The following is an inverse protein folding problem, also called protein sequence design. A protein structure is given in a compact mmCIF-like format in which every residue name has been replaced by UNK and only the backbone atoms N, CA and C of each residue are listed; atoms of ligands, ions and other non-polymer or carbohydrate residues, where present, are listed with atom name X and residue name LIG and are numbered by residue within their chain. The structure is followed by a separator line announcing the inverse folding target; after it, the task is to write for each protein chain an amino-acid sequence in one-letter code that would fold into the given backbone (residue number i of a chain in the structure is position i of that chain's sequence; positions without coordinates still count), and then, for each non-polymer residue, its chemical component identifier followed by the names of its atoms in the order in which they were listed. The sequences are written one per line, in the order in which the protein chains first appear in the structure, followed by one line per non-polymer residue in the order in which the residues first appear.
data_IF_464799244436
#
_entry.id   IF_464799244436
#
_cell.length_a   1.000
_cell.length_b   1.000
_cell.length_c   1.000
_cell.angle_alpha   90.00
_cell.angle_beta   90.00
_cell.angle_gamma   90.00
#
_symmetry.space_group_name_H-M   'P 1'
#
loop_
_entity.id
_entity.type
_entity.pdbx_description
1 polymer ?
2 polymer ?
3 polymer ?
4 non-polymer ?
5 non-polymer ?
6 water ?
#
loop_
_entity_poly.entity_id
_entity_poly.type
_entity_poly.pdbx_seq_one_letter_code
_entity_poly.pdbx_strand_id
2 'polydeoxyribonucleotide' '(DG)(DG)(DG)(DT)(DT)(DT)(DC)(DC)(DA)(DC)(DT)(DT)(DA)(DT)(DT)(DC)(DA)(DC)(DC)(DC)(DT)(DT)(DT)(DT)(DA)(DG)' ?
3 'polydeoxyribonucleotide' '(DC)(DC)(DT)(DA)(DA)(DA)(DA)(DG)(DG)(DG)(DT)(DG)(DA)(DA)(DT)(DA)(DA)(DG)(DT)(DG)(DG)(DA)(DA)(DA)(DC)(DC)' ?
#
# COMPACT_ATOMS: atom_id res chain seq x y z
N UNK A 5 -17.75 7.42 -9.06
CA UNK A 5 -16.67 8.37 -8.82
C UNK A 5 -17.20 9.70 -8.28
N UNK A 6 -16.49 10.26 -7.29
CA UNK A 6 -16.93 11.49 -6.65
C UNK A 6 -15.84 12.56 -6.72
N UNK A 7 -14.86 12.49 -5.81
CA UNK A 7 -13.81 13.48 -5.74
C UNK A 7 -12.50 12.91 -6.28
N UNK A 8 -11.52 13.80 -6.43
CA UNK A 8 -10.21 13.44 -6.95
C UNK A 8 -9.22 13.30 -5.79
N UNK A 9 -8.15 12.53 -6.03
CA UNK A 9 -7.15 12.22 -5.02
C UNK A 9 -5.83 12.91 -5.38
N UNK A 10 -5.19 13.49 -4.37
CA UNK A 10 -3.90 14.13 -4.56
C UNK A 10 -2.91 13.15 -5.19
N UNK A 11 -2.14 13.57 -6.20
CA UNK A 11 -1.26 12.61 -6.89
C UNK A 11 -0.22 11.96 -5.99
N UNK A 12 0.37 12.69 -5.04
CA UNK A 12 1.35 12.06 -4.15
C UNK A 12 0.67 11.10 -3.17
N UNK A 13 -0.53 11.43 -2.69
CA UNK A 13 -1.29 10.49 -1.89
C UNK A 13 -1.54 9.21 -2.69
N UNK A 14 -1.86 9.37 -3.98
CA UNK A 14 -2.11 8.22 -4.82
C UNK A 14 -0.87 7.35 -4.96
N UNK A 15 0.30 7.96 -5.16
CA UNK A 15 1.52 7.18 -5.25
C UNK A 15 1.81 6.45 -3.93
N UNK A 16 1.64 7.13 -2.81
CA UNK A 16 1.84 6.48 -1.53
C UNK A 16 0.90 5.32 -1.30
N UNK A 17 -0.36 5.49 -1.68
CA UNK A 17 -1.30 4.38 -1.58
C UNK A 17 -0.95 3.26 -2.55
N UNK A 18 -0.43 3.60 -3.73
CA UNK A 18 0.02 2.60 -4.67
C UNK A 18 1.25 1.85 -4.15
N UNK A 19 2.17 2.56 -3.51
CA UNK A 19 3.30 1.90 -2.86
C UNK A 19 2.83 0.83 -1.87
N UNK A 20 1.68 1.05 -1.25
CA UNK A 20 1.19 0.12 -0.23
C UNK A 20 0.39 -1.02 -0.85
N UNK A 21 -0.58 -0.70 -1.72
CA UNK A 21 -1.57 -1.67 -2.16
C UNK A 21 -1.53 -2.03 -3.63
N UNK A 22 -0.89 -1.21 -4.47
CA UNK A 22 -0.86 -1.51 -5.89
C UNK A 22 0.08 -2.65 -6.23
N UNK A 23 -0.12 -3.20 -7.43
CA UNK A 23 0.77 -4.24 -7.96
C UNK A 23 0.71 -4.21 -9.48
N UNK A 24 1.85 -4.49 -10.10
CA UNK A 24 1.94 -4.51 -11.55
C UNK A 24 1.85 -5.94 -12.04
N UNK A 25 1.20 -6.13 -13.19
CA UNK A 25 0.90 -7.45 -13.71
C UNK A 25 1.39 -7.59 -15.14
N UNK A 26 1.93 -8.77 -15.46
CA UNK A 26 2.36 -9.10 -16.81
C UNK A 26 2.00 -10.57 -17.05
N UNK A 27 1.00 -10.82 -17.88
CA UNK A 27 0.57 -12.18 -18.19
C UNK A 27 1.20 -12.63 -19.50
N UNK A 28 1.82 -13.79 -19.47
CA UNK A 28 2.36 -14.46 -20.65
C UNK A 28 1.67 -15.81 -20.72
N UNK A 29 0.64 -15.93 -21.57
CA UNK A 29 -0.30 -17.04 -21.51
C UNK A 29 -0.17 -17.93 -22.74
N UNK A 30 -0.12 -19.25 -22.51
CA UNK A 30 -0.27 -20.19 -23.60
C UNK A 30 -1.52 -19.87 -24.41
N UNK A 31 -1.39 -19.86 -25.72
CA UNK A 31 -2.51 -19.52 -26.58
C UNK A 31 -2.28 -20.14 -27.94
N UNK A 32 -3.08 -21.16 -28.27
CA UNK A 32 -2.92 -21.84 -29.56
C UNK A 32 -3.36 -20.97 -30.73
N UNK A 33 -4.14 -19.92 -30.48
CA UNK A 33 -4.59 -19.02 -31.54
C UNK A 33 -3.63 -17.88 -31.81
N UNK A 34 -2.54 -17.76 -31.03
CA UNK A 34 -1.57 -16.68 -31.20
C UNK A 34 -0.44 -17.14 -32.12
N UNK A 35 -0.08 -16.28 -33.08
CA UNK A 35 0.96 -16.64 -34.04
C UNK A 35 2.21 -17.14 -33.34
N UNK A 36 2.59 -16.50 -32.23
CA UNK A 36 3.81 -16.88 -31.52
C UNK A 36 3.56 -17.94 -30.45
N UNK A 37 2.33 -18.44 -30.34
CA UNK A 37 1.99 -19.43 -29.33
C UNK A 37 1.65 -18.88 -27.96
N UNK A 38 1.81 -17.58 -27.74
CA UNK A 38 1.50 -16.95 -26.46
C UNK A 38 0.78 -15.64 -26.71
N UNK A 39 -0.06 -15.26 -25.76
CA UNK A 39 -0.62 -13.92 -25.70
C UNK A 39 -0.20 -13.27 -24.39
N UNK A 40 -0.34 -11.94 -24.32
CA UNK A 40 0.14 -11.16 -23.20
C UNK A 40 -0.95 -10.24 -22.68
N UNK A 41 -0.74 -9.77 -21.46
CA UNK A 41 -1.58 -8.73 -20.87
C UNK A 41 -0.72 -8.00 -19.84
N UNK A 42 -0.72 -6.67 -19.93
CA UNK A 42 0.09 -5.84 -19.07
C UNK A 42 -0.81 -4.86 -18.35
N UNK A 43 -0.46 -4.50 -17.11
CA UNK A 43 -1.27 -3.51 -16.42
C UNK A 43 -0.90 -3.37 -14.96
N UNK A 44 -1.86 -2.83 -14.21
CA UNK A 44 -1.69 -2.40 -12.82
C UNK A 44 -3.04 -2.59 -12.11
N UNK A 45 -2.99 -2.94 -10.84
CA UNK A 45 -4.23 -3.28 -10.16
C UNK A 45 -4.14 -3.03 -8.66
N UNK A 46 -5.29 -2.74 -8.06
CA UNK A 46 -5.44 -2.59 -6.62
C UNK A 46 -6.66 -3.39 -6.18
N UNK A 47 -6.48 -4.26 -5.20
CA UNK A 47 -7.55 -5.07 -4.62
C UNK A 47 -7.74 -4.68 -3.18
N UNK A 48 -8.97 -4.28 -2.82
CA UNK A 48 -9.29 -3.82 -1.49
C UNK A 48 -10.56 -4.53 -1.00
N UNK A 49 -10.78 -4.46 0.32
CA UNK A 49 -12.02 -4.92 0.90
C UNK A 49 -13.18 -4.07 0.39
N UNK A 50 -14.35 -4.70 0.27
CA UNK A 50 -15.54 -4.02 -0.24
C UNK A 50 -15.70 -2.63 0.38
N UNK A 51 -15.46 -2.50 1.69
CA UNK A 51 -15.80 -1.25 2.36
C UNK A 51 -14.98 -0.07 1.85
N UNK A 52 -13.89 -0.32 1.14
CA UNK A 52 -13.05 0.75 0.61
C UNK A 52 -13.23 0.93 -0.90
N UNK A 53 -14.41 0.56 -1.42
CA UNK A 53 -14.68 0.71 -2.84
C UNK A 53 -14.61 2.17 -3.28
N UNK A 54 -14.89 3.11 -2.37
CA UNK A 54 -14.87 4.52 -2.75
C UNK A 54 -13.48 4.99 -3.13
N UNK A 55 -12.44 4.38 -2.54
CA UNK A 55 -11.07 4.70 -2.94
C UNK A 55 -10.85 4.30 -4.40
N UNK A 56 -11.23 3.07 -4.74
CA UNK A 56 -11.07 2.61 -6.11
C UNK A 56 -11.81 3.52 -7.09
N UNK A 57 -13.01 3.94 -6.74
CA UNK A 57 -13.76 4.82 -7.63
C UNK A 57 -13.12 6.20 -7.72
N UNK A 58 -12.51 6.68 -6.64
CA UNK A 58 -11.82 7.96 -6.69
C UNK A 58 -10.54 7.89 -7.51
N UNK A 59 -9.78 6.80 -7.38
CA UNK A 59 -8.62 6.60 -8.25
C UNK A 59 -9.07 6.58 -9.71
N UNK A 60 -10.12 5.81 -10.00
CA UNK A 60 -10.60 5.69 -11.37
C UNK A 60 -10.93 7.04 -11.98
N UNK A 61 -11.57 7.92 -11.21
CA UNK A 61 -11.95 9.22 -11.75
C UNK A 61 -10.78 10.19 -11.75
N UNK A 62 -9.76 9.94 -10.94
CA UNK A 62 -8.54 10.74 -11.01
C UNK A 62 -7.77 10.44 -12.30
N UNK A 63 -7.57 9.16 -12.59
CA UNK A 63 -6.85 8.75 -13.79
C UNK A 63 -7.75 8.64 -15.01
N UNK A 64 -9.05 8.47 -14.81
CA UNK A 64 -9.99 8.29 -15.93
C UNK A 64 -9.67 7.02 -16.72
N UNK A 65 -9.13 6.00 -16.04
CA UNK A 65 -8.87 4.70 -16.64
C UNK A 65 -9.16 3.63 -15.60
N UNK A 66 -9.23 2.39 -16.06
CA UNK A 66 -9.37 1.28 -15.16
C UNK A 66 -10.79 0.76 -15.08
N UNK A 67 -10.91 -0.49 -14.65
CA UNK A 67 -12.18 -1.21 -14.65
C UNK A 67 -12.38 -1.81 -13.27
N UNK A 68 -13.51 -1.49 -12.64
CA UNK A 68 -13.81 -1.92 -11.27
C UNK A 68 -14.72 -3.13 -11.33
N UNK A 69 -14.39 -4.15 -10.54
CA UNK A 69 -15.12 -5.40 -10.54
C UNK A 69 -15.00 -6.06 -9.18
N UNK A 70 -15.89 -7.00 -8.91
CA UNK A 70 -15.79 -7.78 -7.68
C UNK A 70 -14.57 -8.70 -7.74
N UNK A 71 -14.01 -8.95 -6.56
CA UNK A 71 -12.84 -9.81 -6.40
C UNK A 71 -13.19 -10.76 -5.27
N UNK A 72 -14.03 -11.75 -5.57
CA UNK A 72 -14.58 -12.61 -4.56
C UNK A 72 -15.72 -11.95 -3.81
N UNK A 73 -16.10 -12.57 -2.70
CA UNK A 73 -17.26 -12.11 -1.94
C UNK A 73 -16.97 -10.87 -1.10
N UNK A 74 -15.71 -10.68 -0.69
CA UNK A 74 -15.37 -9.65 0.29
C UNK A 74 -14.47 -8.54 -0.25
N UNK A 75 -14.00 -8.65 -1.49
CA UNK A 75 -13.04 -7.69 -2.03
C UNK A 75 -13.54 -7.11 -3.34
N UNK A 76 -12.93 -6.00 -3.73
CA UNK A 76 -13.22 -5.33 -4.99
C UNK A 76 -11.90 -4.84 -5.56
N UNK A 77 -11.77 -4.87 -6.88
CA UNK A 77 -10.50 -4.59 -7.53
C UNK A 77 -10.66 -3.52 -8.60
N UNK A 78 -9.62 -2.73 -8.79
CA UNK A 78 -9.50 -1.79 -9.91
C UNK A 78 -8.31 -2.23 -10.74
N UNK A 79 -8.55 -2.56 -12.01
CA UNK A 79 -7.51 -3.06 -12.89
C UNK A 79 -7.43 -2.21 -14.16
N UNK A 80 -6.21 -1.85 -14.54
CA UNK A 80 -5.94 -1.16 -15.80
C UNK A 80 -5.11 -2.10 -16.66
N UNK A 81 -5.68 -2.57 -17.76
CA UNK A 81 -4.94 -3.36 -18.73
C UNK A 81 -5.12 -2.90 -20.17
N UNK A 82 -6.10 -2.04 -20.45
CA UNK A 82 -6.23 -1.47 -21.78
C UNK A 82 -4.94 -0.74 -22.15
N UNK A 83 -4.27 -1.21 -23.21
CA UNK A 83 -2.88 -0.83 -23.42
C UNK A 83 -2.70 0.68 -23.52
N UNK A 84 -3.54 1.36 -24.29
CA UNK A 84 -3.40 2.82 -24.40
C UNK A 84 -3.58 3.50 -23.04
N UNK A 85 -4.43 2.94 -22.17
CA UNK A 85 -4.63 3.53 -20.86
C UNK A 85 -3.41 3.41 -19.96
N UNK A 86 -2.50 2.48 -20.26
CA UNK A 86 -1.31 2.34 -19.43
C UNK A 86 -0.40 3.55 -19.56
N UNK A 87 -0.47 4.29 -20.66
CA UNK A 87 0.27 5.55 -20.79
C UNK A 87 -0.03 6.48 -19.62
N UNK A 88 -1.30 6.54 -19.20
CA UNK A 88 -1.65 7.36 -18.05
C UNK A 88 -0.88 6.88 -16.82
N UNK A 89 -0.85 5.57 -16.60
CA UNK A 89 -0.15 5.01 -15.45
C UNK A 89 1.34 5.36 -15.52
N UNK A 90 1.93 5.26 -16.71
CA UNK A 90 3.35 5.61 -16.85
C UNK A 90 3.56 7.09 -16.58
N UNK A 91 2.70 7.94 -17.15
CA UNK A 91 2.87 9.37 -16.95
C UNK A 91 2.72 9.75 -15.49
N UNK A 92 1.84 9.08 -14.75
CA UNK A 92 1.69 9.40 -13.33
C UNK A 92 2.94 9.02 -12.55
N UNK A 93 3.40 7.77 -12.70
CA UNK A 93 4.52 7.33 -11.89
C UNK A 93 5.85 7.91 -12.35
N UNK A 94 5.89 8.56 -13.51
CA UNK A 94 7.07 9.35 -13.85
C UNK A 94 7.07 10.67 -13.10
N UNK A 95 5.91 11.31 -12.96
CA UNK A 95 5.83 12.58 -12.24
C UNK A 95 5.83 12.38 -10.73
N UNK A 96 5.30 11.27 -10.25
CA UNK A 96 5.14 11.01 -8.81
C UNK A 96 5.64 9.60 -8.50
N UNK A 97 6.94 9.41 -8.43
CA UNK A 97 7.49 8.04 -8.43
C UNK A 97 7.32 7.31 -7.11
N UNK A 98 7.23 5.99 -7.22
CA UNK A 98 7.20 5.11 -6.06
C UNK A 98 8.56 5.05 -5.38
N UNK A 99 8.56 4.73 -4.08
CA UNK A 99 9.80 4.74 -3.30
C UNK A 99 10.05 3.43 -2.57
N UNK A 100 9.21 2.42 -2.73
CA UNK A 100 9.48 1.11 -2.14
C UNK A 100 10.08 0.20 -3.22
N UNK A 101 10.28 -1.08 -2.88
CA UNK A 101 10.79 -2.00 -3.89
C UNK A 101 9.83 -2.16 -5.05
N UNK A 102 8.59 -1.68 -4.91
CA UNK A 102 7.62 -1.76 -6.00
C UNK A 102 8.06 -0.93 -7.20
N UNK A 103 8.85 0.12 -6.98
CA UNK A 103 9.46 0.82 -8.10
C UNK A 103 10.15 -0.15 -9.04
N UNK A 104 10.86 -1.13 -8.49
CA UNK A 104 11.50 -2.13 -9.32
C UNK A 104 10.50 -2.86 -10.22
N UNK A 105 9.36 -3.23 -9.65
CA UNK A 105 8.32 -3.87 -10.46
C UNK A 105 7.78 -2.90 -11.52
N UNK A 106 7.58 -1.64 -11.14
CA UNK A 106 7.10 -0.65 -12.10
C UNK A 106 8.09 -0.45 -13.23
N UNK A 107 9.39 -0.41 -12.91
CA UNK A 107 10.38 -0.25 -13.97
C UNK A 107 10.34 -1.42 -14.95
N UNK A 108 10.04 -2.63 -14.46
CA UNK A 108 9.88 -3.77 -15.37
C UNK A 108 8.61 -3.63 -16.19
N UNK A 109 7.52 -3.18 -15.56
CA UNK A 109 6.29 -2.85 -16.27
C UNK A 109 6.58 -1.91 -17.45
N UNK A 110 7.45 -0.93 -17.23
CA UNK A 110 7.79 0.01 -18.30
C UNK A 110 8.52 -0.68 -19.44
N UNK A 111 9.49 -1.55 -19.13
CA UNK A 111 10.18 -2.29 -20.18
C UNK A 111 9.21 -3.11 -21.00
N UNK A 112 8.26 -3.78 -20.33
CA UNK A 112 7.27 -4.57 -21.05
C UNK A 112 6.39 -3.69 -21.92
N UNK A 113 6.01 -2.51 -21.42
CA UNK A 113 5.22 -1.59 -22.23
C UNK A 113 5.94 -1.24 -23.52
N UNK A 114 7.23 -0.90 -23.42
CA UNK A 114 8.01 -0.58 -24.61
C UNK A 114 7.99 -1.71 -25.63
N UNK A 115 8.08 -2.96 -25.16
CA UNK A 115 8.09 -4.09 -26.07
C UNK A 115 6.75 -4.20 -26.79
N UNK A 116 5.65 -4.07 -26.05
CA UNK A 116 4.33 -4.19 -26.67
C UNK A 116 3.99 -2.98 -27.51
N UNK A 117 4.58 -1.82 -27.19
CA UNK A 117 4.35 -0.63 -28.00
C UNK A 117 5.01 -0.79 -29.37
N UNK A 118 6.16 -1.44 -29.43
CA UNK A 118 6.79 -1.75 -30.70
C UNK A 118 6.17 -2.96 -31.37
N UNK A 119 5.12 -3.55 -30.80
CA UNK A 119 4.45 -4.70 -31.38
C UNK A 119 5.35 -5.93 -31.45
N UNK A 120 6.46 -5.91 -30.71
CA UNK A 120 7.38 -7.05 -30.75
C UNK A 120 6.84 -8.25 -29.98
N UNK A 121 5.87 -8.05 -29.10
CA UNK A 121 5.28 -9.17 -28.37
C UNK A 121 4.57 -10.15 -29.29
N UNK A 122 4.30 -9.77 -30.53
CA UNK A 122 3.69 -10.68 -31.50
C UNK A 122 4.74 -11.49 -32.27
N UNK A 123 6.02 -11.31 -31.97
CA UNK A 123 7.10 -12.10 -32.53
C UNK A 123 7.81 -12.84 -31.40
N UNK A 124 8.44 -13.96 -31.74
CA UNK A 124 9.17 -14.71 -30.72
C UNK A 124 10.25 -13.87 -30.06
N UNK A 125 10.80 -12.91 -30.80
CA UNK A 125 11.82 -12.03 -30.24
C UNK A 125 11.27 -11.21 -29.08
N UNK A 126 10.04 -10.69 -29.23
CA UNK A 126 9.44 -9.92 -28.15
C UNK A 126 8.97 -10.78 -27.00
N UNK A 127 8.34 -11.92 -27.30
CA UNK A 127 7.92 -12.83 -26.23
C UNK A 127 9.11 -13.19 -25.36
N UNK A 128 10.23 -13.55 -25.98
CA UNK A 128 11.41 -13.92 -25.21
C UNK A 128 11.83 -12.79 -24.28
N UNK A 129 11.79 -11.55 -24.76
CA UNK A 129 12.16 -10.43 -23.91
C UNK A 129 11.15 -10.27 -22.76
N UNK A 130 9.87 -10.48 -23.02
CA UNK A 130 8.87 -10.39 -21.96
C UNK A 130 9.09 -11.47 -20.91
N UNK A 131 9.54 -12.65 -21.31
CA UNK A 131 9.87 -13.69 -20.33
C UNK A 131 11.02 -13.24 -19.45
N UNK A 132 12.04 -12.60 -20.04
CA UNK A 132 13.16 -12.10 -19.25
C UNK A 132 12.72 -11.01 -18.28
N UNK A 133 11.76 -10.18 -18.69
CA UNK A 133 11.24 -9.14 -17.80
C UNK A 133 10.41 -9.77 -16.68
N UNK A 134 9.51 -10.68 -17.03
CA UNK A 134 8.66 -11.30 -16.00
C UNK A 134 9.47 -12.09 -15.00
N UNK A 135 10.64 -12.59 -15.39
CA UNK A 135 11.44 -13.38 -14.47
C UNK A 135 11.89 -12.59 -13.24
N UNK A 136 11.92 -11.26 -13.34
CA UNK A 136 12.32 -10.41 -12.23
C UNK A 136 11.13 -9.68 -11.60
N UNK A 137 9.91 -9.97 -12.04
CA UNK A 137 8.71 -9.26 -11.61
C UNK A 137 7.92 -10.11 -10.62
N UNK A 138 7.69 -9.57 -9.43
CA UNK A 138 6.87 -10.22 -8.42
C UNK A 138 7.30 -11.67 -8.18
N UNK A 139 6.38 -12.61 -8.33
CA UNK A 139 6.67 -14.02 -8.10
C UNK A 139 7.60 -14.62 -9.15
N UNK A 140 7.83 -13.94 -10.26
CA UNK A 140 8.70 -14.47 -11.30
C UNK A 140 8.03 -15.55 -12.15
N UNK A 141 8.88 -16.34 -12.79
CA UNK A 141 8.42 -17.33 -13.75
C UNK A 141 7.96 -18.61 -13.06
N UNK A 142 6.83 -19.13 -13.54
CA UNK A 142 6.43 -20.48 -13.15
C UNK A 142 7.41 -21.50 -13.73
N UNK A 143 7.34 -22.73 -13.23
CA UNK A 143 8.22 -23.77 -13.72
C UNK A 143 7.93 -24.09 -15.19
N UNK A 144 6.65 -24.07 -15.59
CA UNK A 144 6.34 -24.35 -16.98
C UNK A 144 6.92 -23.28 -17.91
N UNK A 145 6.65 -22.02 -17.61
CA UNK A 145 7.13 -20.94 -18.48
C UNK A 145 8.65 -20.92 -18.52
N UNK A 146 9.30 -21.21 -17.39
CA UNK A 146 10.76 -21.29 -17.35
C UNK A 146 11.28 -22.41 -18.24
N UNK A 147 10.66 -23.58 -18.19
CA UNK A 147 11.05 -24.68 -19.05
C UNK A 147 10.72 -24.41 -20.51
N UNK A 148 9.80 -23.51 -20.81
CA UNK A 148 9.45 -23.23 -22.19
C UNK A 148 10.43 -22.28 -22.86
N UNK A 149 11.34 -21.66 -22.10
CA UNK A 149 12.34 -20.74 -22.64
C UNK A 149 13.68 -21.12 -22.02
N UNK A 150 14.33 -22.15 -22.54
CA UNK A 150 15.46 -22.78 -21.84
C UNK A 150 16.58 -21.86 -21.40
N UNK A 151 16.75 -20.72 -22.06
CA UNK A 151 17.96 -19.93 -21.89
C UNK A 151 18.19 -19.53 -20.43
N UNK A 152 19.42 -19.10 -20.15
CA UNK A 152 19.79 -18.57 -18.85
C UNK A 152 19.12 -17.22 -18.63
N UNK A 153 18.36 -17.10 -17.55
CA UNK A 153 17.52 -15.93 -17.29
C UNK A 153 17.75 -15.48 -15.86
N UNK A 154 18.23 -14.25 -15.69
CA UNK A 154 18.44 -13.70 -14.35
C UNK A 154 17.11 -13.36 -13.69
N UNK A 155 17.02 -13.65 -12.39
CA UNK A 155 15.86 -13.29 -11.58
C UNK A 155 16.13 -12.17 -10.59
N UNK A 156 17.35 -11.64 -10.56
CA UNK A 156 17.73 -10.62 -9.59
C UNK A 156 17.66 -9.23 -10.22
N UNK A 157 17.42 -8.23 -9.37
CA UNK A 157 17.29 -6.84 -9.82
C UNK A 157 17.85 -5.91 -8.76
N UNK A 158 18.04 -4.66 -9.16
CA UNK A 158 18.61 -3.65 -8.26
C UNK A 158 17.64 -3.34 -7.13
N UNK A 159 18.16 -3.30 -5.91
CA UNK A 159 17.35 -2.89 -4.77
C UNK A 159 17.06 -1.40 -4.83
N UNK A 160 15.88 -1.02 -4.35
CA UNK A 160 15.45 0.38 -4.31
C UNK A 160 15.74 0.93 -2.92
N UNK A 161 16.43 2.08 -2.88
CA UNK A 161 16.78 2.75 -1.62
C UNK A 161 16.51 4.23 -1.80
N UNK A 162 15.31 4.66 -1.40
CA UNK A 162 14.86 6.04 -1.57
C UNK A 162 14.25 6.56 -0.27
N UNK A 163 14.04 7.86 -0.23
CA UNK A 163 13.51 8.54 0.95
C UNK A 163 12.05 8.90 0.76
N UNK A 164 11.34 8.98 1.88
CA UNK A 164 9.98 9.51 1.91
C UNK A 164 10.01 10.90 1.27
N UNK A 165 9.27 11.13 0.18
CA UNK A 165 9.39 12.42 -0.52
C UNK A 165 8.65 13.57 0.13
N UNK A 166 7.63 13.30 0.94
CA UNK A 166 6.80 14.35 1.52
C UNK A 166 5.69 13.70 2.32
N UNK A 167 4.93 14.53 3.05
CA UNK A 167 3.85 14.02 3.90
C UNK A 167 2.67 13.54 3.08
N UNK A 168 2.47 14.11 1.89
CA UNK A 168 1.39 13.65 1.02
C UNK A 168 1.57 12.16 0.70
N UNK A 169 2.78 11.76 0.31
CA UNK A 169 3.06 10.34 0.10
C UNK A 169 2.81 9.55 1.37
N UNK A 170 3.31 10.05 2.51
CA UNK A 170 3.16 9.31 3.76
C UNK A 170 1.69 9.11 4.11
N UNK A 171 0.85 10.10 3.80
CA UNK A 171 -0.58 9.94 4.06
C UNK A 171 -1.18 8.85 3.17
N UNK A 172 -0.79 8.82 1.90
CA UNK A 172 -1.24 7.72 1.05
C UNK A 172 -0.78 6.38 1.55
N UNK A 173 0.52 6.27 1.89
CA UNK A 173 1.06 5.01 2.36
C UNK A 173 0.41 4.58 3.67
N UNK A 174 0.15 5.53 4.56
CA UNK A 174 -0.46 5.19 5.85
C UNK A 174 -1.91 4.77 5.67
N UNK A 175 -2.63 5.40 4.74
CA UNK A 175 -3.98 4.96 4.42
C UNK A 175 -4.03 3.49 4.03
N UNK A 176 -2.90 2.93 3.60
CA UNK A 176 -2.84 1.51 3.28
C UNK A 176 -2.33 0.65 4.42
N UNK A 177 -1.16 0.98 4.95
CA UNK A 177 -0.46 0.14 5.92
C UNK A 177 -0.60 0.61 7.37
N UNK A 178 -1.21 1.77 7.59
CA UNK A 178 -1.27 2.32 8.93
C UNK A 178 -2.41 1.75 9.76
N UNK A 179 -2.33 2.02 11.06
CA UNK A 179 -3.37 1.57 11.98
C UNK A 179 -3.36 2.47 13.21
N UNK A 180 -4.54 2.92 13.62
CA UNK A 180 -4.71 3.79 14.78
C UNK A 180 -5.54 3.03 15.81
N UNK A 181 -4.89 2.57 16.88
CA UNK A 181 -5.52 1.70 17.85
C UNK A 181 -5.57 2.32 19.24
N UNK A 182 -6.30 1.63 20.12
CA UNK A 182 -6.50 2.07 21.50
C UNK A 182 -6.29 0.85 22.40
N UNK A 183 -5.24 0.88 23.21
CA UNK A 183 -4.96 -0.19 24.15
C UNK A 183 -5.63 0.09 25.48
N UNK A 184 -6.44 -0.87 25.94
CA UNK A 184 -7.02 -0.85 27.28
C UNK A 184 -6.19 -1.78 28.15
N UNK A 185 -5.31 -1.20 28.96
CA UNK A 185 -4.35 -1.94 29.75
C UNK A 185 -4.86 -2.06 31.18
N UNK A 186 -4.88 -3.28 31.71
CA UNK A 186 -5.25 -3.50 33.11
C UNK A 186 -4.07 -3.13 33.99
N UNK A 187 -4.08 -1.90 34.50
CA UNK A 187 -2.97 -1.35 35.28
C UNK A 187 -3.33 -1.31 36.76
N UNK A 188 -2.32 -1.06 37.59
CA UNK A 188 -2.48 -0.93 39.03
C UNK A 188 -3.04 0.44 39.39
N UNK A 189 -3.64 1.12 38.42
CA UNK A 189 -4.24 2.41 38.66
C UNK A 189 -5.55 2.24 39.43
N UNK A 190 -6.09 3.37 39.90
CA UNK A 190 -7.36 3.33 40.61
C UNK A 190 -8.47 2.80 39.71
N UNK A 191 -8.52 3.24 38.46
CA UNK A 191 -9.51 2.75 37.51
C UNK A 191 -9.22 1.32 37.06
N UNK A 192 -7.98 0.86 37.20
CA UNK A 192 -7.61 -0.46 36.73
C UNK A 192 -7.56 -0.61 35.23
N UNK A 193 -7.60 0.49 34.48
CA UNK A 193 -7.55 0.44 33.02
C UNK A 193 -6.74 1.65 32.55
N UNK A 194 -5.52 1.41 32.07
CA UNK A 194 -4.73 2.46 31.45
C UNK A 194 -5.09 2.56 29.97
N UNK A 195 -5.39 3.78 29.52
CA UNK A 195 -5.68 4.04 28.11
C UNK A 195 -4.37 4.41 27.42
N UNK A 196 -4.09 3.74 26.30
CA UNK A 196 -2.85 3.96 25.56
C UNK A 196 -3.15 4.05 24.08
N UNK A 197 -2.78 5.17 23.47
CA UNK A 197 -2.91 5.34 22.03
C UNK A 197 -1.70 4.73 21.33
N UNK A 198 -1.96 3.93 20.30
CA UNK A 198 -0.92 3.23 19.56
C UNK A 198 -1.07 3.53 18.07
N UNK A 199 0.02 4.00 17.46
CA UNK A 199 0.10 4.20 16.02
C UNK A 199 1.24 3.34 15.48
N UNK A 200 1.02 2.71 14.34
CA UNK A 200 2.00 1.79 13.81
C UNK A 200 1.81 1.62 12.32
N UNK A 201 2.90 1.24 11.66
CA UNK A 201 2.94 0.93 10.24
C UNK A 201 3.69 -0.38 10.07
N UNK A 202 3.17 -1.26 9.22
CA UNK A 202 3.73 -2.59 9.02
C UNK A 202 4.28 -2.72 7.61
N UNK A 203 5.39 -3.45 7.47
CA UNK A 203 6.01 -3.62 6.17
C UNK A 203 7.05 -4.74 6.21
N UNK A 204 7.16 -5.47 5.11
CA UNK A 204 8.14 -6.53 4.99
C UNK A 204 9.55 -5.98 5.12
N UNK A 205 10.48 -6.84 5.58
CA UNK A 205 11.85 -6.40 5.83
C UNK A 205 12.56 -5.96 4.56
N UNK A 206 12.06 -6.36 3.38
CA UNK A 206 12.67 -5.91 2.13
C UNK A 206 12.77 -4.40 2.06
N UNK A 207 12.00 -3.67 2.86
CA UNK A 207 12.14 -2.22 2.91
C UNK A 207 12.45 -1.76 4.32
N UNK A 208 13.41 -2.43 4.96
CA UNK A 208 13.88 -2.01 6.27
C UNK A 208 14.32 -0.54 6.26
N UNK A 209 15.12 -0.16 5.25
CA UNK A 209 15.67 1.19 5.22
C UNK A 209 14.57 2.24 5.25
N UNK A 210 13.50 2.04 4.49
CA UNK A 210 12.39 2.98 4.51
C UNK A 210 11.69 2.98 5.88
N UNK A 211 11.53 1.81 6.49
CA UNK A 211 10.88 1.75 7.80
C UNK A 211 11.68 2.48 8.86
N UNK A 212 13.00 2.28 8.88
CA UNK A 212 13.82 2.93 9.90
C UNK A 212 13.84 4.45 9.72
N UNK A 213 13.77 4.93 8.47
CA UNK A 213 13.74 6.36 8.26
C UNK A 213 12.52 7.02 8.91
N UNK A 214 11.43 6.26 9.10
CA UNK A 214 10.25 6.83 9.73
C UNK A 214 10.58 7.43 11.09
N UNK A 215 11.41 6.75 11.88
CA UNK A 215 11.85 7.29 13.16
C UNK A 215 12.39 8.71 12.96
N UNK A 216 13.38 8.84 12.06
CA UNK A 216 13.96 10.14 11.77
C UNK A 216 12.94 11.07 11.12
N UNK A 217 12.21 10.57 10.12
CA UNK A 217 11.32 11.43 9.36
C UNK A 217 10.20 12.00 10.23
N UNK A 218 9.71 11.19 11.19
CA UNK A 218 8.61 11.60 12.04
C UNK A 218 9.07 12.10 13.40
N UNK A 219 10.34 11.96 13.73
CA UNK A 219 10.83 12.44 15.01
C UNK A 219 10.26 11.71 16.20
N UNK A 220 10.00 10.42 16.07
CA UNK A 220 9.52 9.62 17.20
C UNK A 220 9.36 8.18 16.73
N UNK A 221 9.09 7.30 17.69
CA UNK A 221 8.77 5.91 17.42
C UNK A 221 9.99 5.00 17.54
N UNK A 222 9.70 3.71 17.43
CA UNK A 222 10.75 2.68 17.43
C UNK A 222 10.33 1.57 16.46
N UNK A 223 11.27 0.70 16.15
CA UNK A 223 11.08 -0.40 15.20
C UNK A 223 11.08 -1.72 15.97
N UNK A 224 10.15 -2.60 15.60
CA UNK A 224 10.04 -3.92 16.20
C UNK A 224 10.24 -4.98 15.13
N UNK A 225 11.17 -5.91 15.38
CA UNK A 225 11.41 -7.01 14.46
C UNK A 225 10.48 -8.15 14.81
N UNK A 226 9.56 -8.47 13.89
CA UNK A 226 8.54 -9.48 14.10
C UNK A 226 8.72 -10.64 13.13
N UNK A 227 8.06 -11.75 13.44
CA UNK A 227 8.09 -12.91 12.55
C UNK A 227 7.04 -13.92 12.99
N UNK A 228 6.33 -14.48 12.02
CA UNK A 228 5.39 -15.58 12.23
C UNK A 228 5.99 -16.80 11.53
N UNK A 229 6.75 -17.59 12.30
CA UNK A 229 7.44 -18.75 11.76
C UNK A 229 8.55 -18.34 10.81
N UNK A 230 8.43 -18.75 9.55
CA UNK A 230 9.47 -18.51 8.55
C UNK A 230 9.41 -17.12 7.92
N UNK A 231 8.44 -16.30 8.32
CA UNK A 231 8.23 -14.98 7.72
C UNK A 231 8.66 -13.88 8.67
N UNK A 232 9.21 -12.81 8.12
CA UNK A 232 9.64 -11.66 8.89
C UNK A 232 9.01 -10.39 8.33
N UNK A 233 8.66 -9.47 9.22
CA UNK A 233 8.24 -8.14 8.84
C UNK A 233 8.64 -7.18 9.95
N UNK A 234 8.58 -5.90 9.64
CA UNK A 234 8.88 -4.84 10.59
C UNK A 234 7.60 -4.09 10.96
N UNK A 235 7.64 -3.48 12.15
CA UNK A 235 6.52 -2.68 12.62
C UNK A 235 7.08 -1.42 13.25
N UNK A 236 6.73 -0.27 12.69
CA UNK A 236 7.07 1.02 13.26
C UNK A 236 5.94 1.43 14.22
N UNK A 237 6.30 1.79 15.45
CA UNK A 237 5.31 1.97 16.51
C UNK A 237 5.61 3.24 17.30
N UNK A 238 4.54 4.00 17.59
CA UNK A 238 4.61 5.15 18.48
C UNK A 238 3.60 4.93 19.60
N UNK A 239 4.07 4.95 20.86
CA UNK A 239 3.19 4.84 22.01
C UNK A 239 3.22 6.05 22.94
N UNK A 240 4.21 6.93 22.83
CA UNK A 240 4.29 8.09 23.72
C UNK A 240 3.26 9.13 23.29
N UNK A 241 2.43 9.58 24.24
CA UNK A 241 1.28 10.40 23.88
C UNK A 241 1.67 11.76 23.34
N UNK A 242 2.77 12.35 23.83
CA UNK A 242 3.15 13.67 23.33
C UNK A 242 3.57 13.60 21.87
N UNK A 243 4.31 12.55 21.48
CA UNK A 243 4.61 12.34 20.07
C UNK A 243 3.33 12.15 19.26
N UNK A 244 2.43 11.30 19.75
CA UNK A 244 1.17 11.06 19.03
C UNK A 244 0.39 12.36 18.88
N UNK A 245 0.36 13.18 19.93
CA UNK A 245 -0.48 14.37 19.93
C UNK A 245 0.19 15.55 19.22
N UNK A 246 1.52 15.63 19.26
CA UNK A 246 2.24 16.74 18.66
C UNK A 246 2.81 16.44 17.28
N UNK A 247 3.13 15.18 17.00
CA UNK A 247 3.82 14.82 15.77
C UNK A 247 2.98 13.95 14.84
N UNK A 248 2.29 12.94 15.36
CA UNK A 248 1.53 12.04 14.50
C UNK A 248 0.22 12.69 14.06
N UNK A 249 -0.60 13.10 15.03
CA UNK A 249 -1.90 13.69 14.67
C UNK A 249 -1.76 14.86 13.71
N UNK A 250 -0.98 15.90 14.00
CA UNK A 250 -0.92 17.06 13.09
C UNK A 250 -0.53 16.69 11.67
N UNK A 251 0.36 15.72 11.49
CA UNK A 251 0.76 15.32 10.14
C UNK A 251 -0.46 14.90 9.33
N UNK A 252 -1.36 14.13 9.95
CA UNK A 252 -2.51 13.61 9.23
C UNK A 252 -3.72 14.55 9.27
N UNK A 253 -3.73 15.52 10.18
CA UNK A 253 -4.69 16.60 10.05
C UNK A 253 -4.40 17.45 8.82
N UNK A 254 -3.12 17.63 8.49
CA UNK A 254 -2.72 18.46 7.37
C UNK A 254 -2.57 17.68 6.07
N UNK A 255 -2.44 16.35 6.15
CA UNK A 255 -2.34 15.49 4.97
C UNK A 255 -3.40 14.41 5.14
N UNK A 256 -4.57 14.65 4.55
CA UNK A 256 -5.78 13.91 4.92
C UNK A 256 -5.72 12.47 4.40
N UNK A 257 -6.13 11.54 5.28
CA UNK A 257 -6.20 10.14 4.94
C UNK A 257 -7.37 9.86 3.99
N UNK A 258 -7.40 8.64 3.45
CA UNK A 258 -8.46 8.21 2.55
C UNK A 258 -8.93 6.82 2.99
N UNK A 259 -10.15 6.49 2.58
CA UNK A 259 -10.76 5.23 2.95
C UNK A 259 -11.36 5.27 4.35
N UNK A 260 -11.91 4.13 4.77
CA UNK A 260 -12.50 4.07 6.10
C UNK A 260 -11.46 4.36 7.16
N UNK A 261 -10.18 4.11 6.86
CA UNK A 261 -9.14 4.40 7.83
C UNK A 261 -9.15 5.86 8.26
N UNK A 262 -9.70 6.76 7.44
CA UNK A 262 -9.84 8.15 7.86
C UNK A 262 -10.79 8.27 9.05
N UNK A 263 -11.92 7.56 9.00
CA UNK A 263 -12.85 7.58 10.13
C UNK A 263 -12.18 7.05 11.39
N UNK A 264 -11.32 6.03 11.25
CA UNK A 264 -10.61 5.50 12.41
C UNK A 264 -9.67 6.55 12.99
N UNK A 265 -9.08 7.39 12.14
CA UNK A 265 -8.22 8.46 12.64
C UNK A 265 -9.04 9.51 13.37
N UNK A 266 -10.16 9.94 12.78
CA UNK A 266 -11.04 10.90 13.45
C UNK A 266 -11.43 10.41 14.84
N UNK A 267 -11.90 9.16 14.94
CA UNK A 267 -12.23 8.60 16.25
C UNK A 267 -11.01 8.50 17.13
N UNK A 268 -9.87 8.12 16.55
CA UNK A 268 -8.61 8.08 17.28
C UNK A 268 -8.30 9.44 17.90
N UNK A 269 -8.66 10.52 17.19
CA UNK A 269 -8.36 11.87 17.69
C UNK A 269 -9.24 12.23 18.88
N UNK A 270 -10.51 11.81 18.86
CA UNK A 270 -11.38 12.03 20.01
C UNK A 270 -10.75 11.49 21.28
N UNK A 271 -10.35 10.22 21.26
CA UNK A 271 -9.66 9.63 22.41
C UNK A 271 -8.46 10.49 22.79
N UNK A 272 -7.74 10.99 21.78
CA UNK A 272 -6.60 11.85 22.03
C UNK A 272 -7.00 13.12 22.79
N UNK A 273 -8.12 13.73 22.38
CA UNK A 273 -8.58 14.93 23.09
C UNK A 273 -9.02 14.59 24.51
N UNK A 274 -9.66 13.43 24.70
CA UNK A 274 -10.00 13.00 26.05
C UNK A 274 -8.76 12.88 26.92
N UNK A 275 -7.76 12.12 26.45
CA UNK A 275 -6.50 12.00 27.17
C UNK A 275 -5.94 13.39 27.48
N UNK A 276 -5.92 14.26 26.47
CA UNK A 276 -5.34 15.59 26.62
C UNK A 276 -6.04 16.39 27.70
N UNK A 277 -7.32 16.14 27.93
CA UNK A 277 -8.09 16.80 28.96
C UNK A 277 -8.10 16.02 30.28
N UNK A 278 -7.35 14.93 30.36
CA UNK A 278 -7.30 14.05 31.53
C UNK A 278 -8.63 13.38 31.82
N UNK A 279 -9.61 13.49 30.92
CA UNK A 279 -10.88 12.80 31.11
C UNK A 279 -10.71 11.29 31.13
N UNK A 280 -9.62 10.78 30.57
CA UNK A 280 -9.36 9.34 30.56
C UNK A 280 -9.11 8.79 31.96
N UNK A 281 -8.89 9.66 32.96
CA UNK A 281 -8.74 9.22 34.34
C UNK A 281 -10.06 9.19 35.09
N UNK A 282 -11.10 9.83 34.57
CA UNK A 282 -12.44 9.72 35.13
C UNK A 282 -13.15 8.53 34.53
N UNK A 283 -14.09 7.97 35.30
CA UNK A 283 -14.79 6.78 34.83
C UNK A 283 -15.76 7.10 33.71
N UNK A 284 -16.32 8.31 33.71
CA UNK A 284 -17.20 8.71 32.61
C UNK A 284 -16.41 8.81 31.31
N UNK A 285 -15.19 9.35 31.38
CA UNK A 285 -14.34 9.38 30.20
C UNK A 285 -13.95 7.99 29.73
N UNK A 286 -13.54 7.13 30.67
CA UNK A 286 -13.18 5.76 30.32
C UNK A 286 -14.29 5.08 29.55
N UNK A 287 -15.54 5.28 29.98
CA UNK A 287 -16.66 4.65 29.28
C UNK A 287 -16.86 5.25 27.90
N UNK A 288 -16.57 6.54 27.73
CA UNK A 288 -16.62 7.13 26.40
C UNK A 288 -15.52 6.58 25.50
N UNK A 289 -14.33 6.37 26.07
CA UNK A 289 -13.22 5.79 25.31
C UNK A 289 -13.56 4.37 24.90
N UNK A 290 -14.17 3.60 25.80
CA UNK A 290 -14.58 2.23 25.44
C UNK A 290 -15.61 2.25 24.32
N UNK A 291 -16.59 3.16 24.40
CA UNK A 291 -17.57 3.26 23.33
C UNK A 291 -16.91 3.57 22.00
N UNK A 292 -15.95 4.49 21.99
CA UNK A 292 -15.28 4.85 20.74
C UNK A 292 -14.50 3.67 20.19
N UNK A 293 -13.69 3.03 21.04
CA UNK A 293 -12.90 1.88 20.60
C UNK A 293 -13.79 0.79 19.99
N UNK A 294 -14.91 0.49 20.66
CA UNK A 294 -15.80 -0.56 20.16
C UNK A 294 -16.31 -0.27 18.75
N UNK A 295 -16.47 1.01 18.41
CA UNK A 295 -17.08 1.38 17.14
C UNK A 295 -16.06 1.83 16.09
N UNK A 296 -14.79 1.54 16.30
CA UNK A 296 -13.77 1.83 15.30
C UNK A 296 -13.06 0.53 14.93
N UNK A 297 -12.31 0.60 13.83
CA UNK A 297 -11.54 -0.52 13.31
C UNK A 297 -12.50 -1.66 13.02
N UNK A 298 -12.21 -2.90 13.44
CA UNK A 298 -13.10 -4.01 13.13
C UNK A 298 -14.50 -3.76 13.64
N UNK A 299 -14.63 -3.21 14.85
CA UNK A 299 -15.93 -2.99 15.46
C UNK A 299 -16.85 -2.06 14.68
N UNK A 300 -16.32 -1.30 13.72
CA UNK A 300 -17.14 -0.33 13.00
C UNK A 300 -18.24 -1.04 12.21
X LIG D 1 2.00 -3.51 0.97
X LIG E 1 -4.67 -1.70 3.66
X LIG F 1 6.37 17.40 3.68
X LIG F 1 5.49 17.84 2.67
X LIG F 1 7.78 17.91 3.36
X LIG F 1 7.71 18.81 2.28
X LIG F 1 8.41 18.58 4.59
X LIG F 1 9.19 17.65 5.30
X LIG F 1 6.06 17.78 4.64
X LIG F 1 6.38 16.31 3.71
X LIG F 1 4.60 17.46 2.83
X LIG F 1 8.40 17.05 3.08
X LIG F 1 7.19 19.59 2.54
X LIG F 1 9.02 19.42 4.27
X LIG F 1 7.62 18.97 5.24
X LIG F 1 9.98 18.10 5.67
X LIG G 1 10.57 15.84 8.16
X LIG G 1 10.22 16.40 6.91
X LIG G 1 12.08 15.69 8.25
X LIG G 1 12.70 16.65 7.43
X LIG G 1 12.55 15.86 9.70
X LIG G 1 13.93 15.55 9.79
X LIG G 1 10.21 16.48 8.97
X LIG G 1 10.09 14.86 8.27
X LIG G 1 9.24 16.44 6.83
X LIG G 1 12.35 14.69 7.91
X LIG G 1 12.47 17.55 7.75
X LIG G 1 12.38 16.88 10.02
X LIG G 1 11.99 15.18 10.35
X LIG G 1 14.08 14.62 9.52
#
# INVERSE_FOLDING_TARGET
MASSRRESINPWILTGFADAEGSFLLRIRNNNKSSVGYSTELGFQITLHNKDKSILENIQSTWKVGVIANSGDNAVSLKVTRFEDLKVIIDHFEKYPLITQKLGDYKLFKQAFSVMENKEHLKENGIKELVRIKAKLNWGLTDELKKAFPENISKERSLINKNIPNFKWLAGFTSGEGTFGVNLIKSKSKLGVQVQLRFSITQHIKDKNLMNSLITYLGCGYIKERNKSEFSWLEFVVTKFSDINDKIIPVFQENTLIGVKLEDFEDWCKVAKLIEEKKHLTESGLDEIKKIKLNMNKGR
CA CA
CA CA
GOL C1 O1 C2 O2 C3 O3 H11 H12 HO1 H2 HO2 H31 H32 HO3
GOL C1 O1 C2 O2 C3 O3 H11 H12 HO1 H2 HO2 H31 H32 HO3
#
